data_IF_124641785414
#
_entry.id   IF_124641785414
#
_cell.length_a   1.000
_cell.length_b   1.000
_cell.length_c   1.000
_cell.angle_alpha   90.00
_cell.angle_beta   90.00
_cell.angle_gamma   90.00
#
_symmetry.space_group_name_H-M   'P 1'
#
loop_
_entity.id
_entity.type
_entity.pdbx_description
1 polymer ?
#
# COMPACT_ATOMS: atom_id res chain seq x y z
N UNK A 1 30.86 -7.47 -0.49
CA UNK A 1 29.46 -6.28 -0.46
C UNK A 1 30.20 -4.87 -0.33
N UNK A 2 30.36 -4.04 -0.83
CA UNK A 2 30.69 -2.70 -0.28
C UNK A 2 29.74 -1.70 0.55
N UNK A 3 30.33 -1.05 1.82
CA UNK A 3 28.95 -0.94 2.55
C UNK A 3 28.17 0.47 1.62
N UNK A 4 28.66 0.98 0.92
CA UNK A 4 28.43 2.11 0.60
C UNK A 4 27.14 1.79 -0.54
N UNK A 5 27.44 0.36 -1.24
CA UNK A 5 26.39 -0.34 -2.19
C UNK A 5 24.92 -0.92 -1.19
N UNK A 6 25.40 -1.23 0.12
CA UNK A 6 24.24 -1.39 0.91
C UNK A 6 23.43 -0.84 1.17
N UNK A 7 23.93 0.74 1.61
CA UNK A 7 23.23 1.67 1.56
C UNK A 7 22.04 2.11 0.64
N UNK A 8 22.90 2.34 -0.20
CA UNK A 8 22.36 3.01 -1.72
C UNK A 8 20.66 1.61 -2.10
N UNK A 9 21.01 1.08 -1.97
CA UNK A 9 20.02 -0.53 -2.04
C UNK A 9 18.56 0.01 -1.00
N UNK A 10 18.89 0.32 0.54
CA UNK A 10 18.02 0.50 1.42
C UNK A 10 17.48 2.13 1.77
N UNK A 11 17.81 3.25 0.37
CA UNK A 11 17.67 4.62 0.63
C UNK A 11 16.50 5.27 0.09
N UNK A 12 15.68 4.04 -0.26
CA UNK A 12 14.14 4.83 -0.49
C UNK A 12 13.68 5.09 1.06
N UNK A 13 13.36 6.35 0.62
CA UNK A 13 12.44 6.96 1.87
C UNK A 13 11.35 6.83 2.34
N UNK A 14 10.51 6.76 0.92
CA UNK A 14 9.00 6.96 0.35
C UNK A 14 8.77 5.60 0.55
N UNK A 15 7.36 5.32 1.70
CA UNK A 15 7.14 4.32 1.84
C UNK A 15 5.50 4.28 1.90
N UNK A 16 4.96 5.57 1.46
CA UNK A 16 3.85 6.22 0.66
C UNK A 16 2.98 5.97 -0.59
N UNK A 17 3.54 4.76 -1.04
CA UNK A 17 3.12 4.74 -2.86
C UNK A 17 1.87 4.33 -2.79
N UNK A 18 0.85 4.81 -3.13
CA UNK A 18 -0.02 4.76 -2.89
C UNK A 18 -0.86 4.08 -4.72
N UNK A 19 -1.73 3.26 -5.08
CA UNK A 19 -2.06 3.27 -6.11
C UNK A 19 -2.95 4.04 -7.39
N UNK A 20 -2.70 4.52 -7.81
CA UNK A 20 -3.49 5.60 -9.07
C UNK A 20 -4.54 4.99 -8.86
N UNK A 21 -5.81 6.17 -8.68
CA UNK A 21 -7.17 5.51 -8.46
C UNK A 21 -7.72 5.16 -10.13
N UNK A 22 -7.52 5.82 -11.54
CA UNK A 22 -7.63 5.42 -12.61
C UNK A 22 -7.44 3.22 -12.93
N UNK A 23 -6.02 3.30 -12.06
CA UNK A 23 -5.72 1.83 -12.17
C UNK A 23 -6.85 1.02 -11.31
N UNK A 24 -6.65 1.34 -10.10
CA UNK A 24 -7.42 0.90 -9.16
C UNK A 24 -9.00 0.69 -9.74
N UNK A 25 -9.85 1.48 -9.97
CA UNK A 25 -11.19 1.92 -10.41
C UNK A 25 -10.95 0.76 -11.61
N UNK A 26 -10.32 0.82 -12.63
CA UNK A 26 -10.78 -0.17 -13.75
C UNK A 26 -10.22 -1.82 -13.24
N UNK A 27 -9.89 -2.37 -12.43
CA UNK A 27 -9.86 -3.44 -11.36
C UNK A 27 -10.85 -3.53 -10.85
N UNK A 28 -11.53 -2.77 -9.89
CA UNK A 28 -12.47 -2.39 -8.76
C UNK A 28 -13.78 -2.86 -9.87
N UNK A 29 -13.61 -2.14 -10.92
CA UNK A 29 -15.22 -2.65 -12.02
C UNK A 29 -15.16 -3.78 -12.44
N UNK A 30 -14.47 -4.82 -12.15
CA UNK A 30 -14.18 -6.16 -12.59
C UNK A 30 -13.85 -7.14 -11.13
N UNK A 31 -13.60 -6.43 -10.54
CA UNK A 31 -13.15 -7.78 -9.09
C UNK A 31 -13.84 -6.99 -8.08
N UNK A 32 -14.45 -6.41 -7.80
CA UNK A 32 -15.19 -5.54 -6.93
C UNK A 32 -14.75 -5.77 -5.03
N UNK A 33 -13.33 -4.94 -5.03
CA UNK A 33 -12.89 -5.05 -4.04
C UNK A 33 -13.53 -4.48 -2.81
N UNK A 34 -13.41 -5.67 -1.51
CA UNK A 34 -14.31 -4.96 -0.30
C UNK A 34 -13.08 -4.58 0.93
N UNK A 35 -12.01 -4.88 0.33
CA UNK A 35 -11.12 -4.36 1.73
C UNK A 35 -9.30 -3.91 0.90
N UNK A 36 -8.95 -3.18 1.64
CA UNK A 36 -7.73 -2.39 1.63
C UNK A 36 -6.99 -2.69 2.40
N UNK A 37 -6.15 -3.95 2.46
CA UNK A 37 -5.23 -4.32 3.42
C UNK A 37 -3.82 -3.65 4.04
N UNK A 38 -3.54 -2.23 3.04
CA UNK A 38 -2.60 -0.98 3.10
C UNK A 38 -2.83 0.05 2.55
N UNK A 39 -3.55 0.82 3.24
CA UNK A 39 -4.04 2.67 3.08
C UNK A 39 -3.49 3.05 4.50
N UNK A 40 -3.66 4.40 4.19
CA UNK A 40 -3.99 5.38 5.16
C UNK A 40 -5.31 5.97 4.89
N UNK A 41 -5.87 7.08 6.10
CA UNK A 41 -6.94 7.62 5.58
C UNK A 41 -6.94 8.20 4.95
N UNK A 42 -6.26 8.90 4.31
CA UNK A 42 -5.85 9.86 2.94
C UNK A 42 -6.00 9.33 1.53
N UNK A 43 -5.69 7.80 1.55
CA UNK A 43 -5.45 7.17 0.69
C UNK A 43 -6.20 5.76 0.00
N UNK A 44 -7.14 5.81 0.81
CA UNK A 44 -8.03 4.20 1.31
C UNK A 44 -8.66 4.79 -0.06
N UNK A 45 -8.81 3.45 -0.87
CA UNK A 45 -9.74 2.70 -1.90
C UNK A 45 -11.39 2.14 -1.45
N UNK A 46 -11.32 1.48 -0.29
CA UNK A 46 -12.38 0.38 -0.38
C UNK A 46 -12.72 1.05 1.37
N UNK A 47 -14.53 0.91 1.53
CA UNK A 47 -14.61 1.74 2.89
C UNK A 47 -13.92 0.51 4.30
N UNK A 48 -13.39 -0.74 3.99
CA UNK A 48 -12.89 -1.36 4.81
C UNK A 48 -11.58 -1.45 4.42
N UNK A 49 -10.36 -1.14 5.14
CA UNK A 49 -9.28 -0.65 5.08
C UNK A 49 -8.36 -0.87 6.35
N UNK A 50 -7.16 -1.19 6.13
CA UNK A 50 -6.24 -1.59 7.21
C UNK A 50 -5.26 -0.34 7.37
N UNK A 51 -4.70 0.47 8.58
CA UNK A 51 -3.63 1.09 8.51
C UNK A 51 -2.42 0.63 8.87
N UNK A 52 -1.43 1.50 8.83
CA UNK A 52 -0.10 0.77 9.83
C UNK A 52 -0.22 0.29 10.86
N UNK A 53 -0.62 1.07 12.06
CA UNK A 53 -1.35 0.87 12.86
C UNK A 53 -1.85 -0.12 13.19
N UNK A 54 -2.67 -0.67 12.37
CA UNK A 54 -3.64 -2.01 12.67
C UNK A 54 -3.35 -2.98 12.39
N UNK A 55 -2.23 -3.08 11.10
CA UNK A 55 -1.22 -4.04 10.47
C UNK A 55 -1.97 -4.96 9.91
N UNK A 56 -2.84 -4.67 8.64
CA UNK A 56 -3.57 -6.00 7.70
C UNK A 56 -3.01 -6.90 7.83
N UNK A 57 -1.30 -7.58 7.92
CA UNK A 57 -1.24 -8.92 8.36
C UNK A 57 -1.65 -9.71 9.16
N UNK A 58 -2.17 -8.95 10.80
CA UNK A 58 -2.84 -9.45 11.68
C UNK A 58 -4.03 -9.81 11.74
N UNK A 59 -4.89 -9.00 10.66
CA UNK A 59 -6.53 -9.16 10.47
C UNK A 59 -6.65 -9.83 9.77
N UNK A 60 -5.62 -11.62 9.18
CA UNK A 60 -6.35 -12.70 8.39
C UNK A 60 -6.62 -13.39 9.65
#
# INVERSE_FOLDING_TARGET
MKEATRKTMFSSVRMDWATPMDFFNALDAEFHFTLDPCASPENAKCKKYYTERTNGLLQS
#
